data_IF_780692217495
#
_entry.id   IF_780692217495
#
_cell.length_a   1.000
_cell.length_b   1.000
_cell.length_c   1.000
_cell.angle_alpha   90.00
_cell.angle_beta   90.00
_cell.angle_gamma   90.00
#
_symmetry.space_group_name_H-M   'P 1'
#
loop_
_entity.id
_entity.type
_entity.pdbx_description
1 polymer ?
#
# COMPACT_ATOMS: atom_id res chain seq x y z
N UNK A 1 9.93 2.11 -16.74
CA UNK A 1 10.28 2.31 -15.60
C UNK A 1 9.05 1.46 -14.62
N UNK A 2 9.46 0.87 -13.58
CA UNK A 2 9.35 -0.59 -13.39
C UNK A 2 8.54 0.06 -12.62
N UNK A 3 7.48 0.43 -11.69
CA UNK A 3 6.80 0.54 -10.55
C UNK A 3 6.78 -0.41 -9.82
N UNK A 4 7.46 -0.38 -8.49
CA UNK A 4 7.90 -1.48 -7.62
C UNK A 4 6.10 -1.71 -6.48
N UNK A 5 5.94 -2.46 -6.95
CA UNK A 5 4.50 -3.16 -6.25
C UNK A 5 4.63 -3.43 -4.96
N UNK A 6 5.47 -2.62 -4.43
CA UNK A 6 6.47 -3.38 -2.38
C UNK A 6 5.19 -2.50 -2.12
N UNK A 7 4.06 -2.70 -1.81
CA UNK A 7 2.79 -2.90 -0.64
C UNK A 7 1.67 -3.58 -1.12
N UNK A 8 1.73 -4.78 -2.09
CA UNK A 8 0.50 -5.56 -2.46
C UNK A 8 0.00 -6.60 -1.21
N UNK A 9 1.28 -7.01 -0.53
CA UNK A 9 0.59 -8.33 0.54
C UNK A 9 -0.34 -8.15 1.43
N UNK A 10 -0.36 -6.99 2.26
CA UNK A 10 -0.91 -6.48 3.71
C UNK A 10 -2.66 -6.21 3.69
N UNK A 11 -3.37 -6.38 2.56
CA UNK A 11 -4.85 -6.35 2.54
C UNK A 11 -5.65 -7.26 1.74
N UNK A 12 -5.51 -8.51 2.90
CA UNK A 12 -6.00 -9.56 3.10
C UNK A 12 -7.39 -9.68 3.83
N UNK A 13 -8.25 -9.12 3.33
CA UNK A 13 -9.63 -8.98 3.62
C UNK A 13 -10.28 -8.14 2.98
N UNK A 14 -11.36 -8.61 2.32
CA UNK A 14 -12.34 -8.18 1.17
C UNK A 14 -12.36 -7.11 0.78
N UNK A 15 -11.52 -6.61 -0.08
CA UNK A 15 -11.82 -5.07 -0.76
C UNK A 15 -11.14 -5.60 -2.38
N UNK A 16 -11.97 -4.82 -3.16
CA UNK A 16 -11.28 -5.12 -4.80
C UNK A 16 -10.14 -4.80 -5.46
N UNK A 17 -9.24 -5.88 -6.00
CA UNK A 17 -7.70 -5.92 -6.26
C UNK A 17 -7.37 -4.80 -7.61
N UNK A 18 -7.10 -4.06 -6.78
CA UNK A 18 -6.13 -2.80 -7.87
C UNK A 18 -7.10 -1.45 -6.98
N UNK A 19 -8.00 -1.54 -6.35
CA UNK A 19 -8.28 -0.53 -5.38
C UNK A 19 -6.83 0.56 -5.05
N UNK A 20 -7.06 1.69 -5.07
CA UNK A 20 -6.42 2.47 -4.96
C UNK A 20 -6.59 2.59 -2.91
N UNK A 21 -5.51 2.87 -2.32
CA UNK A 21 -5.56 2.79 -0.63
C UNK A 21 -4.37 3.87 -0.45
N UNK A 22 -4.89 4.51 1.09
CA UNK A 22 -4.03 5.17 1.78
C UNK A 22 -4.02 4.62 3.12
N UNK A 23 -2.07 4.53 3.27
CA UNK A 23 -1.43 3.40 4.30
C UNK A 23 -0.85 4.50 4.99
N UNK A 24 0.02 4.35 6.22
CA UNK A 24 0.99 5.10 7.11
C UNK A 24 2.00 3.91 7.28
N UNK A 25 2.60 4.93 7.20
CA UNK A 25 4.67 3.74 7.66
C UNK A 25 5.34 4.76 8.33
N UNK A 26 6.48 3.45 8.79
CA UNK A 26 7.27 4.20 9.59
C UNK A 26 8.78 3.79 9.19
N UNK A 27 9.00 5.11 7.83
CA UNK A 27 10.21 5.30 7.06
C UNK A 27 10.03 4.04 6.01
N UNK A 28 11.60 4.13 5.47
CA UNK A 28 11.61 3.57 3.72
C UNK A 28 12.48 2.61 4.61
N UNK A 29 12.47 1.22 3.17
CA UNK A 29 14.20 0.59 3.19
C UNK A 29 14.93 1.80 1.64
N UNK A 30 16.13 1.44 2.06
CA UNK A 30 17.20 2.10 0.90
C UNK A 30 16.73 1.67 -0.91
N UNK A 31 15.57 0.33 -0.47
CA UNK A 31 15.01 0.05 -2.02
C UNK A 31 13.82 0.74 -2.47
N UNK A 32 13.19 2.26 -1.40
CA UNK A 32 12.30 2.74 -1.45
C UNK A 32 10.98 2.03 -1.05
N UNK A 33 11.17 1.03 0.15
CA UNK A 33 9.67 0.11 0.28
C UNK A 33 9.28 0.01 1.54
N UNK A 34 8.30 1.03 2.01
CA UNK A 34 7.71 1.13 3.27
C UNK A 34 7.52 0.39 4.33
N UNK A 35 8.28 0.41 5.37
CA UNK A 35 8.36 -0.40 6.35
C UNK A 35 7.42 -0.55 7.25
N UNK A 36 7.02 -1.73 8.21
CA UNK A 36 5.74 -1.41 8.66
C UNK A 36 4.71 -0.60 8.41
N UNK A 37 3.76 -1.02 7.08
CA UNK A 37 3.04 -0.46 6.40
C UNK A 37 1.88 -0.73 6.62
N UNK A 38 0.95 0.26 7.24
CA UNK A 38 -0.79 -0.15 8.29
C UNK A 38 -1.74 0.10 7.48
N UNK A 39 -2.43 -0.34 6.64
CA UNK A 39 -3.91 0.48 6.31
C UNK A 39 -4.33 1.42 7.05
N UNK A 40 -4.92 2.00 6.39
CA UNK A 40 -5.92 2.84 6.96
C UNK A 40 -7.16 3.43 6.49
N UNK A 41 -7.59 3.21 4.77
CA UNK A 41 -8.76 3.21 4.24
C UNK A 41 -8.81 3.04 2.77
N UNK A 42 -9.32 2.95 2.38
CA UNK A 42 -9.67 2.92 0.89
C UNK A 42 -9.81 4.31 0.25
N UNK A 43 -9.16 4.50 -0.43
CA UNK A 43 -9.87 5.91 -1.48
C UNK A 43 -10.83 5.17 -2.35
N UNK A 44 -12.23 5.84 -2.26
CA UNK A 44 -12.94 5.57 -3.23
C UNK A 44 -13.04 7.37 -3.89
N UNK A 45 -11.94 7.62 -5.24
CA UNK A 45 -12.13 8.56 -5.82
C UNK A 45 -13.10 8.20 -6.60
N UNK A 46 -14.15 9.39 -7.40
CA UNK A 46 -15.17 9.33 -8.06
C UNK A 46 -13.91 9.53 -9.44
#
# INVERSE_FOLDING_TARGET
MKTRRSVLLIIIATEPIGSTISFRHQGLTDSGIPRFAVFIRVRNEP
#
